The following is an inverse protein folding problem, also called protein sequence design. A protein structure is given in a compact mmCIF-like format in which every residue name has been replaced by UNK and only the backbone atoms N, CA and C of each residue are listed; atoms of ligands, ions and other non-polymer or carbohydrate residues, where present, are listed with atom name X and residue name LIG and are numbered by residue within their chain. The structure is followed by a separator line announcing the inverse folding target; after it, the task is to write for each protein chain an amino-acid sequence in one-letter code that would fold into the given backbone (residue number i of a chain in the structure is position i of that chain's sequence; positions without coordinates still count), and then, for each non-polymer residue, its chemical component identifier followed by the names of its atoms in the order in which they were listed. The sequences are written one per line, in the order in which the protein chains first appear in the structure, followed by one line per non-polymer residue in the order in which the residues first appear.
data_IF_432796984745
#
_entry.id   IF_432796984745
#
_cell.length_a   1.000
_cell.length_b   1.000
_cell.length_c   1.000
_cell.angle_alpha   90.00
_cell.angle_beta   90.00
_cell.angle_gamma   90.00
#
_symmetry.space_group_name_H-M   'P 1'
#
loop_
_entity.id
_entity.type
_entity.pdbx_description
1 polymer ?
#
# COMPACT_ATOMS: atom_id res chain seq x y z
N UNK A 1 -3.29 14.82 -2.55
CA UNK A 1 -3.65 14.84 -0.80
C UNK A 1 -2.53 16.28 -0.56
N UNK A 2 -1.49 16.84 -0.46
CA UNK A 2 -0.93 17.70 -0.49
C UNK A 2 -1.15 19.05 -1.26
N UNK A 3 -1.77 19.00 -2.77
CA UNK A 3 -2.35 20.29 -3.30
C UNK A 3 -3.59 20.72 -2.89
N UNK A 4 -4.84 19.99 -2.20
CA UNK A 4 -5.63 20.22 -1.17
C UNK A 4 -5.57 20.75 0.14
N UNK A 5 -4.38 20.54 0.31
CA UNK A 5 -4.18 20.89 2.07
C UNK A 5 -3.87 22.44 1.37
N UNK A 6 -2.58 22.69 0.86
CA UNK A 6 -1.97 23.61 0.21
C UNK A 6 -3.30 24.79 -0.16
N UNK A 7 -4.15 24.05 -0.86
CA UNK A 7 -5.31 25.24 -1.19
C UNK A 7 -5.66 25.57 0.07
N UNK A 8 -6.81 24.66 0.68
CA UNK A 8 -7.39 24.69 2.20
C UNK A 8 -6.70 25.74 3.29
N UNK A 9 -5.45 25.34 3.27
CA UNK A 9 -4.38 26.11 4.46
C UNK A 9 -3.21 27.46 3.87
N UNK A 10 -3.26 27.71 2.75
CA UNK A 10 -2.82 28.73 2.36
C UNK A 10 -3.45 29.70 3.09
N UNK A 11 -4.63 29.87 3.84
CA UNK A 11 -4.99 31.65 4.29
C UNK A 11 -4.23 31.54 5.85
N UNK A 12 -3.73 30.23 6.36
CA UNK A 12 -3.02 30.30 7.49
C UNK A 12 -2.04 30.21 7.51
N UNK A 13 -1.16 30.50 6.05
CA UNK A 13 0.30 30.54 5.71
C UNK A 13 1.03 29.49 6.27
N UNK A 14 0.02 28.09 6.49
CA UNK A 14 0.97 27.15 6.50
C UNK A 14 1.13 26.20 5.45
N UNK A 15 2.51 25.90 5.02
CA UNK A 15 2.98 24.74 4.22
C UNK A 15 3.14 23.88 4.11
N UNK A 16 2.57 22.96 3.40
CA UNK A 16 2.68 21.32 3.33
C UNK A 16 3.06 20.89 2.24
N UNK A 17 4.35 20.32 2.00
CA UNK A 17 4.72 19.47 1.42
C UNK A 17 5.31 18.21 1.65
N UNK A 18 5.26 17.21 0.41
CA UNK A 18 5.59 15.92 0.48
C UNK A 18 6.43 15.36 0.40
N UNK A 19 6.63 13.89 1.08
CA UNK A 19 7.93 13.59 0.94
C UNK A 19 7.56 11.94 1.01
N UNK A 20 7.55 11.52 -0.37
CA UNK A 20 7.64 10.72 -0.85
C UNK A 20 8.39 10.05 -1.57
N UNK A 21 8.59 8.48 -1.96
CA UNK A 21 9.68 7.92 -3.24
C UNK A 21 10.37 8.70 -3.69
N UNK A 22 10.75 9.30 -4.63
CA UNK A 22 11.63 10.61 -5.37
C UNK A 22 12.04 11.35 -4.75
N UNK A 23 10.74 12.21 -3.89
CA UNK A 23 11.23 13.62 -3.11
C UNK A 23 11.93 13.32 -1.80
N UNK A 24 12.86 14.21 -1.94
CA UNK A 24 13.90 14.67 -0.90
C UNK A 24 13.68 15.99 -0.52
N UNK A 25 13.48 16.37 0.70
CA UNK A 25 13.40 17.52 0.87
C UNK A 25 14.69 18.00 1.96
N UNK A 26 15.66 19.23 1.62
CA UNK A 26 16.46 19.62 2.51
C UNK A 26 16.03 19.97 3.65
N UNK A 27 16.94 20.15 4.61
CA UNK A 27 16.33 20.48 5.91
C UNK A 27 15.67 21.37 6.08
N UNK A 28 16.67 22.58 5.35
CA UNK A 28 15.67 23.88 5.00
C UNK A 28 14.33 23.89 4.82
N UNK A 29 13.47 23.32 3.86
CA UNK A 29 12.52 22.78 3.47
C UNK A 29 11.54 22.52 4.71
N UNK A 30 12.45 21.22 5.29
CA UNK A 30 11.49 20.08 6.04
C UNK A 30 11.47 21.11 7.58
N UNK A 31 12.42 22.42 8.20
CA UNK A 31 11.90 23.39 8.86
C UNK A 31 10.95 24.12 8.46
N UNK A 32 10.42 24.68 7.23
CA UNK A 32 10.21 25.81 6.53
C UNK A 32 8.65 25.13 6.99
N UNK A 33 8.42 23.90 6.45
CA UNK A 33 6.97 23.17 6.50
C UNK A 33 6.71 22.70 7.77
N UNK A 34 5.29 23.22 7.85
CA UNK A 34 4.45 23.07 8.93
C UNK A 34 3.41 21.25 8.91
N UNK A 35 3.14 20.94 7.82
CA UNK A 35 2.33 19.73 7.59
C UNK A 35 3.23 19.44 6.40
N UNK A 36 3.74 17.34 6.84
CA UNK A 36 4.62 17.34 6.06
C UNK A 36 3.42 15.92 5.56
N UNK A 37 3.57 15.27 4.21
CA UNK A 37 2.65 14.04 3.77
C UNK A 37 3.53 13.14 3.25
N UNK A 38 3.77 11.92 4.20
CA UNK A 38 4.71 10.53 4.18
C UNK A 38 4.30 9.63 3.84
N UNK A 39 5.32 8.82 3.46
CA UNK A 39 5.01 6.80 3.34
C UNK A 39 5.63 6.98 4.57
N UNK A 40 4.79 5.50 4.97
CA UNK A 40 5.14 4.62 6.58
C UNK A 40 7.05 4.82 6.74
N UNK A 41 7.56 4.13 5.36
CA UNK A 41 8.71 3.74 4.95
C UNK A 41 10.01 5.31 5.40
N UNK A 42 9.26 6.04 5.12
CA UNK A 42 10.04 7.42 5.18
C UNK A 42 9.93 8.25 6.93
N UNK A 43 8.99 7.52 7.67
CA UNK A 43 8.85 8.17 8.75
C UNK A 43 9.94 8.77 9.84
N UNK A 44 10.91 7.55 9.66
CA UNK A 44 12.25 7.95 10.57
C UNK A 44 13.22 8.69 10.40
N UNK A 45 12.81 9.48 9.28
CA UNK A 45 13.56 11.13 8.67
C UNK A 45 13.00 12.17 10.17
N UNK A 46 11.80 11.75 10.31
CA UNK A 46 10.85 12.59 11.35
C UNK A 46 10.65 12.79 12.58
N UNK A 47 12.06 13.09 13.55
CA UNK A 47 11.94 13.18 15.06
C UNK A 47 11.02 13.92 15.78
N UNK A 48 10.30 15.18 15.39
CA UNK A 48 9.65 16.03 16.58
C UNK A 48 8.37 16.68 16.10
N UNK A 49 7.01 16.08 16.42
CA UNK A 49 5.77 15.76 15.76
C UNK A 49 4.84 15.99 17.04
N UNK A 50 4.07 17.19 16.89
CA UNK A 50 2.87 16.83 18.06
C UNK A 50 1.89 16.40 17.57
N UNK A 51 1.17 15.99 16.18
CA UNK A 51 0.13 15.42 15.81
C UNK A 51 0.67 14.25 14.48
N UNK A 52 0.28 12.95 14.89
CA UNK A 52 0.82 11.63 13.54
C UNK A 52 -0.76 11.50 12.96
N UNK A 53 -1.35 11.44 12.21
CA UNK A 53 -2.70 11.02 11.20
C UNK A 53 -1.60 10.42 10.14
N UNK A 54 -2.97 8.89 10.76
CA UNK A 54 -2.32 7.60 9.74
C UNK A 54 -3.79 7.69 9.16
N UNK A 55 -3.15 7.98 7.49
CA UNK A 55 -5.04 7.67 6.90
C UNK A 55 -4.22 6.46 7.02
N UNK A 56 -5.85 5.26 6.38
CA UNK A 56 -6.15 3.70 6.23
C UNK A 56 -5.14 3.13 6.95
N UNK A 57 -5.18 3.35 8.13
CA UNK A 57 -4.56 2.30 9.31
C UNK A 57 -5.16 0.65 8.96
N UNK A 58 -6.06 0.70 8.25
CA UNK A 58 -6.68 -0.48 8.16
C UNK A 58 -5.82 -1.62 7.24
N UNK A 59 -4.60 -0.70 6.57
CA UNK A 59 -3.51 -1.61 6.19
C UNK A 59 -2.52 -2.10 6.87
N UNK A 60 -2.45 -2.47 8.24
CA UNK A 60 -2.13 -3.07 9.04
C UNK A 60 -2.15 -4.83 8.53
N UNK A 61 -3.32 -4.93 8.25
CA UNK A 61 -3.52 -6.31 7.43
C UNK A 61 -2.83 -6.93 5.92
N UNK A 62 -2.40 -5.32 5.50
CA UNK A 62 -1.61 -5.54 4.48
C UNK A 62 -0.43 -5.71 4.38
N UNK A 63 0.80 -6.36 3.42
CA UNK A 63 1.44 -6.49 3.41
C UNK A 63 3.13 -5.44 3.66
N UNK A 64 2.19 -4.17 3.79
CA UNK A 64 3.20 -2.82 4.58
C UNK A 64 2.84 -2.57 5.57
N UNK A 65 1.43 -3.45 6.03
CA UNK A 65 0.91 -2.81 7.47
C UNK A 65 2.62 -3.08 8.95
N UNK A 66 3.14 -4.25 8.90
CA UNK A 66 4.29 -4.49 9.43
C UNK A 66 5.26 -2.94 9.91
N UNK A 67 5.38 -2.15 8.61
CA UNK A 67 6.09 -0.74 8.83
C UNK A 67 5.43 0.07 9.64
N UNK A 68 3.55 0.10 9.14
CA UNK A 68 3.01 0.92 10.04
C UNK A 68 2.75 0.79 11.35
N UNK A 69 3.17 -0.56 11.50
CA UNK A 69 2.84 -1.17 13.03
C UNK A 69 4.14 -1.00 13.39
N UNK A 70 5.44 -0.89 12.89
CA UNK A 70 6.91 -0.15 13.64
C UNK A 70 6.86 1.27 14.02
N UNK A 71 6.47 1.93 13.89
CA UNK A 71 5.93 3.46 12.97
C UNK A 71 5.28 3.96 14.16
N UNK A 72 4.10 3.02 14.21
CA UNK A 72 3.14 3.25 15.56
C UNK A 72 3.88 2.85 17.21
N UNK A 73 4.83 1.62 16.88
CA UNK A 73 5.29 1.37 18.07
C UNK A 73 6.43 2.17 18.11
N UNK A 74 6.93 2.39 17.91
CA UNK A 74 7.71 3.48 17.98
C UNK A 74 7.70 5.08 18.45
N UNK A 75 6.66 5.42 17.85
CA UNK A 75 6.37 6.48 17.95
C UNK A 75 5.64 6.76 19.50
N UNK A 76 4.90 5.33 20.09
CA UNK A 76 4.71 5.66 21.42
C UNK A 76 5.33 5.08 22.63
N UNK A 77 6.20 3.96 22.29
CA UNK A 77 7.65 3.89 23.22
C UNK A 77 8.56 5.35 23.16
N UNK A 78 8.89 6.01 22.51
CA UNK A 78 9.19 7.50 22.38
C UNK A 78 8.22 8.26 23.18
N UNK A 79 7.14 8.56 22.99
CA UNK A 79 6.30 9.29 23.98
C UNK A 79 6.56 8.74 25.36
N UNK A 80 6.50 7.69 25.89
CA UNK A 80 6.71 7.23 27.41
C UNK A 80 8.28 7.04 27.43
N UNK A 81 9.27 7.01 26.96
CA UNK A 81 10.36 7.46 27.19
C UNK A 81 10.85 8.98 27.58
N UNK A 82 10.50 9.75 26.86
CA UNK A 82 10.77 11.00 26.69
C UNK A 82 9.52 12.32 27.54
N UNK A 83 8.71 11.50 27.46
CA UNK A 83 7.38 12.51 27.64
C UNK A 83 6.78 13.42 26.86
N UNK A 84 7.35 13.24 25.62
CA UNK A 84 6.62 14.43 24.58
C UNK A 84 5.18 13.57 23.77
N UNK A 85 4.36 14.27 24.34
CA UNK A 85 3.09 13.66 23.57
C UNK A 85 2.89 13.91 21.97
N UNK A 86 2.72 12.95 21.54
CA UNK A 86 2.37 13.08 20.09
C UNK A 86 0.99 12.38 20.14
N UNK A 87 -0.08 12.89 19.68
CA UNK A 87 -1.51 12.26 19.38
C UNK A 87 -1.68 12.01 18.28
N UNK A 88 -1.84 10.85 17.94
CA UNK A 88 -2.14 9.56 16.94
C UNK A 88 -3.82 9.80 16.59
N UNK A 89 -3.78 9.96 15.25
CA UNK A 89 -5.27 10.03 14.56
C UNK A 89 -4.93 9.02 13.50
N UNK A 90 -6.28 7.50 13.72
CA UNK A 90 -6.43 6.43 13.13
C UNK A 90 -7.47 7.02 11.89
N UNK A 91 -7.54 6.82 10.62
CA UNK A 91 -8.21 6.84 9.76
C UNK A 91 -8.37 5.70 9.48
N UNK A 92 -9.39 4.86 9.54
CA UNK A 92 -9.37 3.43 9.36
C UNK A 92 -11.48 3.43 8.40
N UNK A 93 -11.26 2.22 7.54
CA UNK A 93 -12.17 2.04 6.87
C UNK A 93 -13.20 0.79 7.98
N UNK A 94 -14.23 0.95 7.57
CA UNK A 94 -15.18 -0.02 8.50
C UNK A 94 -14.92 -1.61 9.20
N UNK A 95 -14.03 -2.33 9.55
CA UNK A 95 -13.68 -3.80 9.28
C UNK A 95 -13.78 -4.14 11.18
N UNK A 96 -14.06 -5.20 11.25
CA UNK A 96 -13.82 -6.07 12.54
C UNK A 96 -12.51 -5.55 13.36
N UNK A 97 -12.47 -6.04 14.68
CA UNK A 97 -10.73 -5.75 15.22
C UNK A 97 -10.59 -3.99 15.79
N UNK A 98 -11.58 -3.21 15.10
CA UNK A 98 -11.26 -1.68 15.31
C UNK A 98 -11.40 -1.24 16.74
N UNK A 99 -11.41 -2.15 17.79
CA UNK A 99 -11.30 -1.72 19.08
C UNK A 99 -9.57 -2.20 19.41
N UNK A 100 -8.94 -3.29 18.85
CA UNK A 100 -8.04 -3.67 19.28
C UNK A 100 -6.92 -2.79 18.56
N UNK A 101 -7.32 -1.91 17.31
CA UNK A 101 -6.13 -0.93 16.46
C UNK A 101 -6.34 0.21 17.70
N UNK A 102 -7.71 0.40 18.13
CA UNK A 102 -7.87 1.98 19.00
C UNK A 102 -6.57 1.50 20.40
N UNK A 103 -6.50 0.07 20.80
CA UNK A 103 -5.76 -0.21 21.66
C UNK A 103 -4.41 0.16 21.24
N UNK A 104 -4.07 -0.83 20.00
CA UNK A 104 -2.58 -0.03 19.56
C UNK A 104 -2.36 1.29 19.67
N UNK A 105 -3.18 2.59 19.47
CA UNK A 105 -3.29 3.85 19.25
C UNK A 105 -3.47 4.15 20.47
N UNK A 106 -3.16 3.20 21.94
CA UNK A 106 -2.90 3.89 23.21
C UNK A 106 -4.56 5.08 23.15
N UNK A 107 -5.78 4.96 22.93
CA UNK A 107 -7.21 5.66 22.87
C UNK A 107 -7.86 4.74 23.46
N UNK A 108 -8.35 6.09 24.17
CA UNK A 108 -9.57 5.62 24.93
C UNK A 108 -11.03 5.49 24.50
N UNK A 109 -11.30 4.47 24.55
CA UNK A 109 -12.36 3.66 23.85
C UNK A 109 -13.80 4.42 23.85
N UNK A 110 -13.77 5.48 25.01
CA UNK A 110 -14.97 6.41 25.63
C UNK A 110 -14.99 7.35 24.59
N UNK A 111 -14.13 7.82 24.40
CA UNK A 111 -13.95 9.76 24.11
C UNK A 111 -12.75 9.82 22.35
N UNK A 112 -12.42 8.55 21.95
CA UNK A 112 -11.25 8.13 21.37
C UNK A 112 -12.21 7.60 20.02
N UNK A 113 -12.58 6.71 19.86
CA UNK A 113 -13.15 5.60 19.21
C UNK A 113 -14.58 5.71 18.38
N UNK A 114 -14.69 6.53 17.17
CA UNK A 114 -16.05 6.40 16.68
C UNK A 114 -16.10 5.03 15.68
N UNK A 115 -16.97 4.40 15.59
CA UNK A 115 -17.11 3.23 14.53
C UNK A 115 -18.65 3.55 13.75
N UNK A 116 -18.38 3.70 12.66
CA UNK A 116 -19.72 4.27 11.58
C UNK A 116 -20.31 2.73 10.62
N UNK A 117 -21.52 2.14 10.67
CA UNK A 117 -21.84 0.85 10.22
C UNK A 117 -21.98 0.88 8.52
N UNK A 118 -22.89 0.37 7.90
CA UNK A 118 -23.13 0.22 6.71
C UNK A 118 -24.47 1.25 6.69
N UNK A 119 -25.11 1.93 7.91
CA UNK A 119 -26.09 2.46 7.46
C UNK A 119 -25.55 4.05 7.12
N UNK A 120 -24.91 4.08 7.67
CA UNK A 120 -23.49 5.74 6.74
C UNK A 120 -23.43 5.56 5.74
N UNK A 121 -23.09 4.59 4.68
CA UNK A 121 -23.07 4.19 3.31
C UNK A 121 -24.19 3.22 2.87
N UNK A 122 -24.53 3.93 1.56
CA UNK A 122 -25.60 3.26 0.85
C UNK A 122 -25.12 2.52 -0.52
N UNK A 123 -25.46 1.38 -0.50
CA UNK A 123 -24.43 0.00 -0.82
C UNK A 123 -25.64 -1.12 -1.32
N UNK A 124 -26.07 -1.42 -2.43
CA UNK A 124 -26.63 -2.49 -2.55
C UNK A 124 -26.08 -3.85 -4.06
N UNK A 125 -26.24 -4.89 -3.26
CA UNK A 125 -25.38 -6.07 -4.22
C UNK A 125 -26.23 -6.68 -4.74
N UNK A 126 -25.85 -7.26 -6.31
CA UNK A 126 -26.07 -8.34 -7.13
C UNK A 126 -25.10 -8.88 -7.81
N UNK A 127 -25.20 -9.95 -8.13
CA UNK A 127 -24.56 -11.00 -8.61
C UNK A 127 -24.67 -11.52 -10.05
N UNK A 128 -23.79 -11.75 -10.86
CA UNK A 128 -23.75 -12.46 -12.16
C UNK A 128 -22.59 -13.39 -12.59
N UNK A 129 -22.11 -13.60 -13.95
CA UNK A 129 -21.10 -14.54 -14.12
C UNK A 129 -21.01 -14.20 -16.14
N UNK A 130 -19.29 -14.40 -16.21
CA UNK A 130 -19.08 -13.83 -17.17
C UNK A 130 -18.85 -12.46 -17.70
N UNK A 131 -17.22 -11.88 -17.53
CA UNK A 131 -16.28 -10.66 -16.97
C UNK A 131 -17.11 -10.09 -18.06
N UNK A 132 -16.85 -9.80 -19.72
CA UNK A 132 -17.18 -8.87 -20.61
C UNK A 132 -18.77 -8.94 -20.79
N UNK A 133 -19.52 -10.13 -21.02
CA UNK A 133 -20.77 -9.88 -21.10
C UNK A 133 -22.17 -9.22 -20.07
N UNK A 134 -21.23 -9.53 -18.51
CA UNK A 134 -21.83 -8.66 -17.57
C UNK A 134 -21.46 -7.17 -17.36
N UNK A 135 -20.17 -7.33 -17.97
CA UNK A 135 -19.68 -6.00 -17.73
C UNK A 135 -20.33 -5.10 -19.43
N UNK A 136 -20.68 -5.69 -20.02
CA UNK A 136 -21.53 -5.24 -21.33
C UNK A 136 -23.13 -4.55 -20.63
N UNK A 137 -23.43 -5.91 -20.08
CA UNK A 137 -25.21 -5.74 -19.64
C UNK A 137 -24.84 -4.86 -18.56
N UNK A 138 -24.09 -4.92 -17.72
CA UNK A 138 -24.36 -3.56 -16.56
C UNK A 138 -23.95 -1.95 -16.94
N UNK A 139 -23.56 -1.67 -17.79
CA UNK A 139 -23.18 -0.33 -18.67
C UNK A 139 -24.45 0.09 -19.39
N UNK A 140 -25.23 -0.91 -19.74
CA UNK A 140 -26.16 -0.81 -20.98
C UNK A 140 -27.48 -0.97 -19.62
N UNK A 141 -27.57 -1.49 -18.59
CA UNK A 141 -28.69 -1.37 -17.35
C UNK A 141 -28.42 -0.38 -17.21
N UNK A 142 -27.29 0.65 -16.57
CA UNK A 142 -26.92 1.72 -16.33
C UNK A 142 -27.52 2.61 -16.83
N UNK A 143 -26.66 2.71 -18.34
CA UNK A 143 -26.97 3.67 -19.48
C UNK A 143 -29.16 3.65 -19.76
N UNK A 144 -29.45 2.70 -19.59
CA UNK A 144 -31.16 2.45 -20.06
C UNK A 144 -32.21 2.46 -18.79
N UNK A 145 -31.35 2.92 -17.60
CA UNK A 145 -32.18 3.24 -16.64
C UNK A 145 -33.13 4.86 -16.53
N UNK A 146 -32.06 5.84 -17.35
CA UNK A 146 -32.56 7.06 -17.33
C UNK A 146 -33.71 7.26 -18.78
N UNK A 147 -33.70 6.25 -19.52
CA UNK A 147 -34.48 6.04 -20.47
C UNK A 147 -35.01 4.98 -21.19
N UNK A 148 -36.66 5.15 -22.19
CA UNK A 148 -37.13 4.18 -22.83
C UNK A 148 -36.19 2.80 -23.69
N UNK A 149 -36.55 1.43 -23.43
CA UNK A 149 -35.55 0.82 -24.83
C UNK A 149 -35.45 0.97 -25.97
N UNK A 150 -36.06 2.33 -26.81
CA UNK A 150 -35.71 2.66 -28.00
C UNK A 150 -34.49 3.50 -28.19
N UNK A 151 -34.69 4.37 -27.53
CA UNK A 151 -33.34 5.91 -27.29
C UNK A 151 -32.29 5.12 -26.76
N UNK A 152 -31.44 3.86 -27.42
CA UNK A 152 -30.10 3.59 -26.65
C UNK A 152 -29.13 4.16 -27.22
N UNK A 153 -28.35 5.31 -26.59
CA UNK A 153 -27.54 6.43 -26.87
C UNK A 153 -27.67 7.19 -27.19
N UNK A 154 -29.11 8.01 -27.63
CA UNK A 154 -29.48 9.53 -27.49
C UNK A 154 -28.29 10.27 -27.51
N UNK A 155 -27.11 11.05 -27.34
CA UNK A 155 -26.46 11.87 -27.54
C UNK A 155 -27.52 13.53 -27.77
N UNK A 156 -27.70 14.31 -26.59
CA UNK A 156 -28.35 15.76 -27.03
C UNK A 156 -27.31 15.40 -28.46
N UNK A 157 -27.37 16.44 -29.12
CA UNK A 157 -26.60 17.16 -30.37
C UNK A 157 -25.57 18.05 -29.92
N UNK A 158 -25.92 18.73 -28.91
CA UNK A 158 -25.00 19.83 -28.11
C UNK A 158 -23.96 19.03 -27.45
N UNK A 159 -24.04 18.14 -27.15
CA UNK A 159 -23.16 16.79 -26.15
C UNK A 159 -22.11 16.16 -27.38
N UNK A 160 -22.63 15.61 -28.45
CA UNK A 160 -22.16 15.12 -29.11
C UNK A 160 -20.85 16.33 -29.96
N UNK A 161 -21.34 17.31 -30.33
CA UNK A 161 -20.89 18.42 -30.88
C UNK A 161 -19.83 18.98 -30.28
N UNK A 162 -19.54 18.88 -28.41
CA UNK A 162 -18.85 19.79 -27.64
C UNK A 162 -17.56 18.11 -27.60
N UNK A 163 -18.28 16.72 -27.43
CA UNK A 163 -17.27 15.71 -27.72
C UNK A 163 -16.16 15.63 -28.55
N UNK A 164 -17.04 15.79 -29.98
CA UNK A 164 -16.20 16.01 -31.31
C UNK A 164 -15.21 17.09 -31.77
N UNK A 165 -15.01 18.09 -30.89
CA UNK A 165 -14.86 19.14 -30.71
C UNK A 165 -13.35 19.23 -29.69
N UNK A 166 -13.56 18.57 -28.86
CA UNK A 166 -12.64 18.20 -27.60
C UNK A 166 -12.05 17.15 -28.32
N UNK A 167 -12.21 16.04 -28.93
CA UNK A 167 -11.52 15.07 -29.73
C UNK A 167 -10.19 15.80 -30.57
N UNK A 168 -11.11 16.92 -31.43
CA UNK A 168 -10.17 17.11 -32.37
C UNK A 168 -8.64 17.68 -31.27
N UNK A 169 -8.77 17.93 -30.14
CA UNK A 169 -6.98 18.50 -29.36
C UNK A 169 -6.91 17.51 -28.44
N UNK A 170 -7.13 15.89 -28.78
CA UNK A 170 -6.69 15.28 -28.38
C UNK A 170 -5.27 14.69 -29.16
N UNK A 171 -4.30 14.45 -28.23
CA UNK A 171 -3.19 13.69 -28.99
C UNK A 171 -3.18 12.23 -28.94
N UNK A 172 -4.30 11.60 -28.14
CA UNK A 172 -4.15 10.10 -28.13
C UNK A 172 -5.26 9.65 -29.05
N UNK A 173 -4.75 8.71 -30.28
CA UNK A 173 -5.49 8.22 -31.17
C UNK A 173 -6.83 7.10 -30.81
N UNK A 174 -6.55 6.89 -29.69
CA UNK A 174 -7.29 5.88 -29.40
C UNK A 174 -8.42 6.31 -28.22
N UNK A 175 -8.03 7.91 -27.62
CA UNK A 175 -9.42 8.40 -26.96
C UNK A 175 -10.17 8.83 -27.91
N UNK A 176 -9.63 9.58 -29.24
CA UNK A 176 -9.83 10.47 -30.20
C UNK A 176 -11.16 9.41 -30.90
N UNK A 177 -10.85 8.33 -30.87
CA UNK A 177 -11.65 7.42 -31.68
C UNK A 177 -13.10 7.08 -30.78
N UNK A 178 -13.07 6.91 -29.58
CA UNK A 178 -13.74 6.91 -28.51
C UNK A 178 -14.40 7.49 -28.26
N UNK A 179 -13.64 8.88 -27.92
CA UNK A 179 -14.79 10.00 -27.42
C UNK A 179 -15.53 10.39 -28.01
N UNK A 180 -16.36 10.86 -29.42
CA UNK A 180 -17.31 10.88 -29.98
C UNK A 180 -18.57 9.98 -29.87
N UNK A 181 -18.44 8.70 -29.37
CA UNK A 181 -19.31 7.89 -28.55
C UNK A 181 -19.68 7.78 -27.10
N UNK A 182 -18.99 9.13 -26.49
CA UNK A 182 -19.46 9.34 -24.61
C UNK A 182 -18.04 8.21 -24.08
N UNK A 183 -17.32 7.50 -24.62
CA UNK A 183 -16.92 6.58 -23.88
C UNK A 183 -15.21 7.27 -23.68
N UNK A 184 -14.63 6.99 -22.49
CA UNK A 184 -13.32 7.53 -22.18
C UNK A 184 -12.26 6.33 -21.98
N UNK A 185 -11.12 6.71 -21.88
CA UNK A 185 -10.04 5.94 -20.83
C UNK A 185 -9.22 7.17 -20.02
N UNK A 186 -9.09 6.42 -18.70
CA UNK A 186 -8.22 7.19 -18.27
C UNK A 186 -6.96 6.02 -17.64
N UNK A 187 -5.30 7.01 -17.61
CA UNK A 187 -4.60 5.87 -17.15
C UNK A 187 -3.08 7.15 -17.15
N UNK A 188 -2.33 6.07 -16.14
CA UNK A 188 -1.26 7.01 -15.57
C UNK A 188 -0.39 7.37 -16.90
N UNK A 189 -0.28 7.05 -17.75
CA UNK A 189 0.55 7.49 -19.31
C UNK A 189 0.17 8.53 -19.94
N UNK A 190 -1.49 9.04 -19.87
CA UNK A 190 -2.11 9.89 -20.53
C UNK A 190 -1.61 11.34 -20.25
N UNK A 191 -1.55 12.53 -20.79
CA UNK A 191 -1.22 14.00 -20.80
C UNK A 191 -2.21 14.57 -19.46
N UNK A 192 -1.68 15.22 -18.73
CA UNK A 192 -2.31 16.34 -18.17
C UNK A 192 -3.74 16.83 -18.33
N UNK A 193 -3.27 17.49 -19.37
CA UNK A 193 -4.11 17.99 -20.42
C UNK A 193 -5.76 17.42 -20.66
N UNK A 194 -5.38 15.94 -21.39
CA UNK A 194 -6.28 14.55 -21.75
C UNK A 194 -7.33 14.25 -20.37
N UNK A 195 -6.69 14.57 -19.02
CA UNK A 195 -7.51 14.00 -17.96
C UNK A 195 -7.97 15.06 -17.43
N UNK A 196 -8.17 16.03 -17.80
CA UNK A 196 -9.02 17.42 -17.22
C UNK A 196 -10.43 17.76 -18.15
N UNK A 197 -10.36 16.63 -19.13
CA UNK A 197 -11.93 16.75 -19.93
C UNK A 197 -12.84 15.79 -19.32
N UNK A 198 -12.84 15.36 -17.85
CA UNK A 198 -13.58 14.20 -17.26
C UNK A 198 -14.93 14.76 -16.35
N UNK A 199 -14.48 15.86 -16.04
CA UNK A 199 -15.08 16.71 -14.83
C UNK A 199 -17.02 17.10 -15.10
N UNK A 200 -17.25 17.61 -16.70
CA UNK A 200 -18.44 18.21 -16.86
C UNK A 200 -19.76 17.18 -17.08
N UNK A 201 -19.21 15.85 -17.23
CA UNK A 201 -19.92 14.58 -17.50
C UNK A 201 -20.49 14.47 -18.55
N UNK A 202 -19.67 14.68 -19.38
CA UNK A 202 -19.86 14.74 -20.95
C UNK A 202 -19.98 13.45 -21.38
N UNK A 203 -19.01 12.77 -20.82
CA UNK A 203 -18.45 11.30 -20.90
C UNK A 203 -19.36 10.49 -20.04
N UNK A 204 -20.05 9.38 -20.90
CA UNK A 204 -21.04 8.78 -20.55
C UNK A 204 -20.25 7.16 -19.44
N UNK A 205 -19.40 6.73 -20.16
CA UNK A 205 -18.41 5.86 -19.46
C UNK A 205 -16.98 5.95 -19.86
N UNK A 206 -16.28 5.51 -18.37
CA UNK A 206 -15.07 6.14 -18.54
C UNK A 206 -14.61 4.72 -18.05
N UNK A 207 -13.29 4.35 -18.51
CA UNK A 207 -12.85 3.20 -18.40
C UNK A 207 -11.18 3.45 -17.80
N UNK A 208 -11.21 3.18 -16.66
CA UNK A 208 -9.58 3.42 -15.78
C UNK A 208 -8.92 2.62 -15.59
N UNK A 209 -7.88 2.74 -15.22
CA UNK A 209 -6.59 2.01 -13.93
C UNK A 209 -6.98 2.66 -13.26
N UNK A 210 -6.86 2.11 -11.98
CA UNK A 210 -6.26 1.97 -10.24
C UNK A 210 -5.96 2.99 -10.16
N UNK A 211 -4.64 3.51 -10.77
CA UNK A 211 -4.24 4.91 -10.74
C UNK A 211 -5.36 6.41 -10.61
N UNK A 212 -6.95 6.17 -11.08
CA UNK A 212 -7.33 7.25 -11.17
C UNK A 212 -8.01 7.26 -9.43
N UNK A 213 -8.50 5.85 -9.13
CA UNK A 213 -8.89 5.49 -7.55
C UNK A 213 -7.74 5.74 -6.46
N UNK A 214 -6.24 5.93 -6.61
CA UNK A 214 -5.28 6.02 -5.84
C UNK A 214 -3.90 5.63 -6.46
N UNK A 215 -3.22 6.78 -6.50
CA UNK A 215 -1.84 6.73 -7.85
C UNK A 215 -0.95 5.99 -7.67
N UNK A 216 -1.12 4.43 -6.53
CA UNK A 216 -0.53 3.33 -6.65
C UNK A 216 -1.21 2.01 -6.58
N UNK A 217 -0.24 1.28 -6.97
CA UNK A 217 -0.80 -0.10 -7.15
C UNK A 217 -1.06 -1.12 -5.84
N UNK A 218 -1.98 -1.39 -5.69
CA UNK A 218 -2.31 -2.46 -4.88
C UNK A 218 -3.52 -3.54 -4.70
N UNK A 219 -3.55 -4.72 -4.44
CA UNK A 219 -5.17 -5.60 -4.08
C UNK A 219 -6.41 -5.13 -3.64
N UNK A 220 -5.77 -4.13 -2.67
CA UNK A 220 -7.30 -3.62 -1.99
C UNK A 220 -8.15 -2.68 -3.04
N UNK A 221 -7.64 -2.40 -4.49
CA UNK A 221 -8.11 -1.47 -5.15
C UNK A 221 -9.84 -1.42 -5.27
N UNK A 222 -10.40 -2.93 -5.00
CA UNK A 222 -11.91 -3.24 -5.44
C UNK A 222 -12.42 -2.17 -4.30
N UNK A 223 -12.96 -1.99 -3.21
CA UNK A 223 -12.88 -0.89 -1.81
C UNK A 223 -12.67 0.49 -2.03
N UNK A 224 -11.86 1.35 -2.96
CA UNK A 224 -11.66 2.04 -3.38
C UNK A 224 -12.28 2.60 -4.55
N UNK A 225 -12.38 1.84 -5.03
CA UNK A 225 -12.74 2.11 -6.75
C UNK A 225 -14.13 1.85 -6.41
N UNK A 226 -15.26 1.65 -5.29
CA UNK A 226 -16.25 1.64 -5.03
C UNK A 226 -16.69 2.22 -3.98
N UNK A 227 -15.58 3.41 -3.71
CA UNK A 227 -15.65 4.71 -2.17
C UNK A 227 -15.84 6.07 -3.42
N UNK A 228 -15.65 5.68 -5.02
CA UNK A 228 -16.31 6.40 -5.81
C UNK A 228 -17.80 6.31 -6.64
N UNK A 229 -18.58 4.86 -6.46
CA UNK A 229 -19.46 4.83 -6.55
C UNK A 229 -20.66 6.01 -6.02
N UNK A 230 -21.04 7.17 -6.95
CA UNK A 230 -21.89 8.37 -6.85
C UNK A 230 -21.69 9.18 -6.41
N UNK A 231 -21.99 10.14 -6.91
CA UNK A 231 -21.32 11.49 -6.51
C UNK A 231 -22.45 12.50 -5.55
N UNK A 232 -21.66 12.82 -4.53
CA UNK A 232 -22.79 13.21 -3.03
C UNK A 232 -23.42 14.57 -2.84
N UNK A 233 -23.00 15.27 -4.48
CA UNK A 233 -24.19 16.14 -4.53
C UNK A 233 -25.32 16.04 -6.03
N UNK A 234 -24.97 14.55 -6.86
CA UNK A 234 -25.74 14.80 -7.36
C UNK A 234 -26.48 13.49 -7.21
N UNK A 235 -26.34 12.55 -6.77
CA UNK A 235 -27.24 10.86 -6.71
C UNK A 235 -27.63 10.46 -5.61
N UNK A 236 -28.78 10.24 -5.35
CA UNK A 236 -29.34 9.70 -4.27
C UNK A 236 -28.74 7.95 -4.06
N UNK A 237 -28.09 7.56 -4.59
CA UNK A 237 -27.66 6.02 -4.70
C UNK A 237 -26.25 5.88 -5.21
N UNK A 238 -25.87 5.57 -4.63
CA UNK A 238 -23.97 4.40 -5.41
C UNK A 238 -24.48 3.44 -6.06
N UNK A 239 -23.99 2.87 -7.24
CA UNK A 239 -24.15 1.56 -7.30
C UNK A 239 -22.68 1.00 -7.81
N UNK A 240 -22.41 -0.13 -7.20
CA UNK A 240 -21.15 -0.62 -7.82
C UNK A 240 -20.98 -2.01 -7.69
N UNK A 241 -19.97 -2.36 -8.57
CA UNK A 241 -20.07 -3.93 -8.97
C UNK A 241 -19.12 -4.65 -9.29
N UNK A 242 -18.43 -5.58 -8.14
CA UNK A 242 -17.86 -6.24 -8.39
C UNK A 242 -17.81 -7.38 -9.25
N UNK A 243 -16.43 -7.56 -10.28
CA UNK A 243 -16.79 -9.08 -11.07
C UNK A 243 -15.29 -9.45 -10.76
N UNK A 244 -15.49 -10.69 -10.42
CA UNK A 244 -14.32 -11.48 -9.75
C UNK A 244 -14.55 -12.84 -9.88
N UNK A 245 -13.83 -14.14 -9.79
CA UNK A 245 -13.86 -15.69 -10.11
C UNK A 245 -14.40 -15.70 -8.20
N UNK A 246 -15.36 -17.14 -8.91
CA UNK A 246 -16.44 -17.64 -7.73
C UNK A 246 -15.33 -17.87 -6.40
N UNK A 247 -14.11 -18.15 -6.52
CA UNK A 247 -13.69 -18.73 -5.41
C UNK A 247 -13.26 -17.76 -4.51
N UNK A 248 -12.74 -16.80 -5.03
CA UNK A 248 -12.68 -15.03 -4.51
C UNK A 248 -14.17 -13.84 -4.24
N UNK A 249 -15.40 -14.62 -4.45
CA UNK A 249 -16.36 -14.08 -4.26
C UNK A 249 -16.58 -13.62 -2.79
N UNK A 250 -16.42 -14.54 -1.54
CA UNK A 250 -16.16 -15.13 -0.65
C UNK A 250 -15.46 -13.53 0.09
N UNK A 251 -14.23 -13.93 -0.02
CA UNK A 251 -13.23 -12.60 0.20
C UNK A 251 -13.83 -11.19 -0.26
N UNK A 252 -14.16 -10.98 -0.93
CA UNK A 252 -14.84 -9.60 -1.36
C UNK A 252 -16.07 -9.37 -0.85
N UNK A 253 -16.92 -10.12 -0.45
CA UNK A 253 -18.31 -9.90 0.48
C UNK A 253 -17.95 -9.85 1.75
N UNK A 254 -17.07 -10.66 2.23
CA UNK A 254 -15.97 -10.01 3.88
C UNK A 254 -15.58 -9.05 3.74
N UNK A 255 -14.93 -8.59 2.75
CA UNK A 255 -14.33 -7.47 2.97
C UNK A 255 -15.45 -6.06 2.58
N UNK A 256 -16.09 -6.15 1.91
CA UNK A 256 -17.37 -5.33 1.42
C UNK A 256 -18.48 -5.18 2.67
N UNK A 257 -18.86 -6.30 3.42
CA UNK A 257 -19.71 -6.40 4.80
C UNK A 257 -19.20 -6.09 6.00
N UNK A 258 -17.53 -5.75 5.85
CA UNK A 258 -16.77 -5.41 6.74
C UNK A 258 -16.77 -6.37 8.04
N UNK A 259 -16.36 -7.67 7.76
CA UNK A 259 -16.78 -8.88 7.74
C UNK A 259 -14.87 -9.82 7.99
N UNK A 260 -14.37 -8.95 7.26
CA UNK A 260 -12.70 -9.49 6.88
C UNK A 260 -11.95 -8.69 8.62
N UNK A 261 -11.39 -9.08 9.38
CA UNK A 261 -10.85 -8.93 10.31
C UNK A 261 -9.57 -8.16 10.06
N UNK A 262 -9.05 -6.89 10.73
CA UNK A 262 -7.53 -6.46 10.81
C UNK A 262 -6.69 -7.11 11.80
N UNK A 263 -6.06 -7.92 11.23
CA UNK A 263 -4.60 -9.03 11.67
C UNK A 263 -3.43 -8.07 11.15
N UNK A 264 -2.70 -8.75 12.50
CA UNK A 264 -1.02 -7.86 12.28
C UNK A 264 -0.38 -9.22 11.15
N UNK A 265 0.28 -8.64 10.53
CA UNK A 265 1.34 -9.97 9.47
C UNK A 265 2.87 -9.62 9.98
N UNK A 266 3.12 -8.88 11.38
CA UNK A 266 4.67 -8.82 11.66
C UNK A 266 5.15 -9.57 11.66
N UNK A 267 5.99 -10.04 11.24
CA UNK A 267 7.50 -10.96 10.87
C UNK A 267 8.66 -10.51 11.40
N UNK A 268 9.05 -9.04 11.48
CA UNK A 268 9.91 -8.29 11.27
C UNK A 268 10.58 -7.13 12.08
N UNK A 269 11.80 -7.57 13.15
CA UNK A 269 12.04 -6.56 14.00
C UNK A 269 12.46 -5.62 13.17
N UNK A 270 11.71 -4.18 13.48
CA UNK A 270 12.75 -2.72 13.08
C UNK A 270 12.77 -2.37 14.52
N UNK A 271 13.69 -2.31 15.56
CA UNK A 271 13.72 -1.09 16.48
C UNK A 271 14.97 -1.19 17.14
N UNK A 272 15.12 -0.20 17.94
CA UNK A 272 16.06 0.43 18.38
C UNK A 272 16.40 -0.50 19.93
N UNK A 273 17.12 -1.95 19.88
CA UNK A 273 16.87 -2.24 21.04
C UNK A 273 18.20 -3.19 21.47
N UNK A 274 18.87 -3.07 21.95
CA UNK A 274 20.33 -3.05 22.58
C UNK A 274 20.00 -4.47 23.76
N UNK A 275 19.24 -5.17 23.41
CA UNK A 275 19.24 -6.25 24.23
C UNK A 275 17.97 -7.04 24.36
N UNK A 276 17.43 -8.16 24.85
CA UNK A 276 16.26 -9.24 24.67
C UNK A 276 15.04 -8.78 25.27
N UNK A 277 15.53 -8.08 26.36
CA UNK A 277 14.35 -7.38 27.30
C UNK A 277 14.06 -6.22 26.97
N UNK A 278 14.84 -5.72 26.35
CA UNK A 278 14.18 -4.17 25.84
C UNK A 278 13.26 -4.83 24.22
N UNK A 279 13.82 -5.96 23.62
CA UNK A 279 13.04 -6.61 22.50
C UNK A 279 12.06 -7.38 23.07
N UNK A 280 11.76 -7.47 24.12
CA UNK A 280 10.19 -7.81 24.74
C UNK A 280 9.35 -7.05 24.44
N UNK A 281 9.66 -5.75 25.73
CA UNK A 281 9.05 -4.53 25.68
C UNK A 281 8.95 -3.86 24.63
N UNK A 282 9.87 -3.98 23.50
CA UNK A 282 9.43 -3.16 21.88
C UNK A 282 7.82 -3.99 21.54
N UNK A 283 7.95 -5.32 21.59
CA UNK A 283 7.08 -6.56 20.89
C UNK A 283 5.94 -5.74 21.77
N UNK A 284 5.83 -5.62 22.95
CA UNK A 284 4.88 -4.97 24.02
C UNK A 284 4.29 -3.82 23.33
N UNK A 285 4.40 -2.79 22.41
CA UNK A 285 4.02 -1.93 21.55
C UNK A 285 3.39 -2.15 20.09
N UNK A 286 3.47 -2.84 19.74
CA UNK A 286 3.22 -3.52 18.54
C UNK A 286 1.50 -4.13 18.44
N UNK A 287 0.91 -4.03 17.16
CA UNK A 287 -0.15 -4.68 17.05
C UNK A 287 -0.32 -6.50 17.27
N UNK A 288 0.86 -6.63 16.48
CA UNK A 288 1.08 -8.49 16.98
C UNK A 288 0.45 -8.70 18.76
N UNK A 289 1.02 -7.90 19.21
CA UNK A 289 1.27 -8.11 20.51
C UNK A 289 -0.02 -8.37 20.99
N UNK A 290 -0.93 -7.02 20.64
CA UNK A 290 -2.72 -6.60 21.05
C UNK A 290 -3.39 -8.12 20.43
N UNK A 291 -3.36 -8.50 19.20
CA UNK A 291 -4.04 -9.25 18.65
C UNK A 291 -3.57 -10.52 19.03
N UNK A 292 -2.15 -11.35 19.45
CA UNK A 292 -1.81 -12.81 20.25
C UNK A 292 -2.54 -12.54 21.31
N UNK A 293 -2.73 -11.77 22.18
CA UNK A 293 -3.56 -11.40 23.42
C UNK A 293 -4.70 -11.70 23.70
N UNK A 294 -5.80 -11.54 22.52
CA UNK A 294 -6.78 -11.75 21.75
C UNK A 294 -6.99 -12.97 21.38
N UNK A 295 -6.53 -13.27 20.57
CA UNK A 295 -6.45 -14.54 19.66
C UNK A 295 -5.05 -15.60 19.83
N UNK A 296 -5.17 -16.22 20.64
CA UNK A 296 -3.51 -16.85 20.33
C UNK A 296 -3.93 -18.32 19.40
N UNK A 297 -4.88 -18.42 19.78
CA UNK A 297 -4.62 -19.79 18.49
C UNK A 297 -4.40 -19.74 16.85
N UNK A 298 -4.45 -18.00 16.61
CA UNK A 298 -4.89 -18.03 15.68
C UNK A 298 -2.61 -17.51 15.09
N UNK A 299 -2.22 -16.67 16.06
CA UNK A 299 -1.09 -16.57 16.29
C UNK A 299 -0.09 -17.89 16.60
N UNK A 300 -0.63 -18.89 16.35
CA UNK A 300 0.29 -20.18 16.99
C UNK A 300 0.82 -20.13 18.41
N UNK A 301 0.31 -19.33 19.45
CA UNK A 301 1.01 -19.35 20.11
C UNK A 301 0.54 -20.84 21.43
N UNK A 302 2.12 -21.46 21.43
CA UNK A 302 1.76 -22.80 22.20
C UNK A 302 0.71 -22.78 23.41
N UNK A 303 0.25 -23.66 24.07
CA UNK A 303 -0.68 -23.98 24.88
C UNK A 303 0.38 -24.25 25.91
N UNK A 304 1.50 -24.20 26.56
CA UNK A 304 2.59 -24.15 27.00
C UNK A 304 3.15 -22.57 27.76
N UNK A 305 2.35 -21.50 26.59
CA UNK A 305 2.75 -20.33 27.21
C UNK A 305 1.23 -19.95 28.19
N UNK A 306 0.02 -20.40 28.02
CA UNK A 306 -1.22 -20.26 28.56
C UNK A 306 -1.48 -20.42 29.95
N UNK A 307 -0.79 -21.22 30.61
CA UNK A 307 -1.23 -21.34 32.25
C UNK A 307 0.02 -20.47 32.77
N UNK A 308 1.34 -20.08 32.91
CA UNK A 308 2.37 -19.00 33.40
C UNK A 308 2.53 -18.09 32.86
N UNK A 309 1.91 -17.74 31.42
CA UNK A 309 2.88 -16.28 30.44
C UNK A 309 0.85 -15.23 30.56
N UNK A 310 1.00 -14.52 31.44
CA UNK A 310 -0.38 -13.72 31.09
C UNK A 310 -0.12 -12.30 30.09
N UNK A 311 1.25 -12.10 30.26
CA UNK A 311 1.85 -10.90 29.38
C UNK A 311 2.22 -11.55 28.26
N UNK A 312 2.56 -13.18 27.73
CA UNK A 312 3.14 -13.45 26.87
C UNK A 312 4.78 -13.12 26.45
N UNK A 313 5.24 -13.05 28.17
CA UNK A 313 6.77 -12.41 28.09
C UNK A 313 7.42 -13.59 27.27
N UNK A 314 7.43 -14.43 28.09
CA UNK A 314 8.33 -15.68 27.24
C UNK A 314 7.90 -15.63 26.21
N UNK A 315 7.05 -16.20 25.46
CA UNK A 315 6.71 -16.12 24.20
C UNK A 315 7.48 -15.56 23.24
N UNK A 316 7.35 -13.65 23.10
CA UNK A 316 8.13 -12.80 22.76
C UNK A 316 9.64 -12.80 23.38
N UNK A 317 10.36 -13.14 24.30
CA UNK A 317 11.37 -14.04 24.11
C UNK A 317 12.03 -14.63 23.45
N UNK A 318 11.03 -15.90 23.36
CA UNK A 318 11.41 -16.79 22.32
C UNK A 318 11.24 -16.26 20.55
N UNK A 319 10.45 -15.31 20.31
CA UNK A 319 10.48 -14.84 19.04
C UNK A 319 12.00 -13.72 19.01
N UNK A 320 12.28 -12.82 19.92
CA UNK A 320 13.50 -12.13 20.10
C UNK A 320 14.53 -12.86 20.10
N UNK A 321 14.28 -13.98 20.58
CA UNK A 321 15.58 -15.12 20.21
C UNK A 321 15.80 -15.48 18.95
N UNK A 322 15.45 -16.27 18.46
CA UNK A 322 14.74 -16.78 16.79
C UNK A 322 14.94 -15.64 16.07
N UNK A 323 14.51 -14.64 16.04
CA UNK A 323 15.39 -13.65 15.13
C UNK A 323 16.34 -13.12 15.00
N UNK A 324 17.30 -12.73 16.91
CA UNK A 324 18.37 -12.51 17.05
C UNK A 324 19.17 -13.58 16.46
N UNK A 325 19.19 -14.78 16.37
CA UNK A 325 19.94 -15.89 16.14
C UNK A 325 19.75 -16.21 14.37
N UNK A 326 18.81 -15.86 13.71
CA UNK A 326 18.76 -15.40 12.11
C UNK A 326 19.56 -14.28 12.18
N UNK A 327 19.67 -12.75 12.12
CA UNK A 327 20.12 -11.78 12.29
C UNK A 327 22.07 -12.22 12.52
N UNK A 328 22.35 -13.10 13.50
CA UNK A 328 23.28 -13.21 13.96
C UNK A 328 23.97 -14.07 12.61
N UNK A 329 23.54 -14.72 12.55
CA UNK A 329 24.13 -16.35 11.16
C UNK A 329 24.46 -15.29 10.01
N UNK A 330 23.69 -14.04 9.38
CA UNK A 330 23.61 -13.42 8.34
C UNK A 330 24.83 -11.99 8.84
N UNK A 331 25.00 -11.96 9.90
CA UNK A 331 26.40 -11.34 10.36
C UNK A 331 25.77 -9.86 10.20
N UNK A 332 24.40 -10.12 10.68
CA UNK A 332 23.87 -8.23 10.56
C UNK A 332 23.82 -7.76 12.09
N UNK A 333 23.98 -8.69 13.35
CA UNK A 333 24.12 -8.11 14.18
C UNK A 333 24.97 -9.25 15.28
N UNK A 334 25.71 -8.81 16.14
CA UNK A 334 26.75 -9.64 16.91
C UNK A 334 25.50 -10.00 18.28
N UNK A 335 25.20 -11.38 18.39
CA UNK A 335 24.08 -11.46 19.83
C UNK A 335 24.64 -12.55 20.55
N UNK A 336 24.93 -11.82 22.28
CA UNK A 336 25.58 -12.48 22.70
C UNK A 336 24.75 -13.43 24.02
N UNK A 337 24.20 -14.26 23.56
CA UNK A 337 23.38 -15.59 24.01
C UNK A 337 23.20 -15.49 25.53
N UNK A 338 24.12 -15.25 26.56
CA UNK A 338 23.86 -15.10 27.43
C UNK A 338 23.18 -14.14 28.74
N UNK A 339 23.97 -12.79 28.07
CA UNK A 339 23.74 -11.39 28.52
C UNK A 339 22.21 -10.91 27.74
N UNK A 340 22.01 -11.58 27.00
CA UNK A 340 21.31 -11.05 25.38
C UNK A 340 21.19 -9.88 24.95
N UNK A 341 22.45 -9.70 24.66
CA UNK A 341 22.73 -8.74 24.36
C UNK A 341 23.19 -8.10 23.02
N UNK A 342 22.35 -7.20 22.23
CA UNK A 342 22.65 -7.37 20.81
C UNK A 342 23.73 -5.88 20.54
N UNK A 343 24.15 -5.81 19.31
CA UNK A 343 25.22 -5.20 18.83
C UNK A 343 25.23 -5.06 17.42
N UNK A 344 24.34 -3.96 16.81
CA UNK A 344 24.54 -4.05 15.35
C UNK A 344 26.17 -3.83 14.45
N UNK A 345 26.21 -4.71 13.58
CA UNK A 345 27.31 -4.63 12.45
C UNK A 345 27.07 -3.41 11.51
N UNK A 346 28.11 -3.17 10.54
CA UNK A 346 27.88 -2.18 9.65
C UNK A 346 27.15 -2.70 8.50
N UNK A 347 27.03 -4.20 8.70
CA UNK A 347 26.04 -4.78 7.25
C UNK A 347 24.95 -4.57 7.99
N UNK A 348 24.46 -4.67 8.87
CA UNK A 348 23.32 -4.55 9.66
C UNK A 348 22.59 -2.64 10.01
N UNK A 349 23.60 -1.48 9.99
CA UNK A 349 23.61 -0.30 9.85
C UNK A 349 22.93 -0.20 8.25
N UNK A 350 24.00 -0.93 7.16
CA UNK A 350 23.48 -0.76 5.85
C UNK A 350 22.04 -1.32 5.54
N UNK A 351 21.80 -2.44 5.98
CA UNK A 351 20.50 -3.14 5.79
C UNK A 351 19.50 -2.54 6.07
N UNK A 352 19.22 -1.88 7.53
CA UNK A 352 18.56 -1.20 7.97
C UNK A 352 18.35 0.72 7.33
N UNK A 353 19.19 0.89 6.60
CA UNK A 353 19.31 2.18 6.56
C UNK A 353 18.81 2.44 5.43
N UNK A 354 18.97 1.06 4.43
CA UNK A 354 18.25 0.85 2.64
C UNK A 354 17.08 -0.29 2.32
N UNK A 355 16.74 -0.18 3.56
CA UNK A 355 15.64 -1.48 3.89
C UNK A 355 15.59 -2.71 3.12
N UNK A 356 16.69 -3.09 3.03
CA UNK A 356 17.40 -4.34 2.64
C UNK A 356 17.24 -5.65 3.53
N UNK A 357 16.47 -6.64 3.10
CA UNK A 357 16.08 -7.61 3.55
C UNK A 357 17.32 -8.80 3.83
N UNK A 358 17.59 -9.12 5.33
CA UNK A 358 18.39 -9.63 5.94
C UNK A 358 19.13 -11.00 4.98
N UNK A 359 18.60 -11.82 4.38
CA UNK A 359 18.36 -12.45 3.25
C UNK A 359 19.62 -12.15 1.89
N UNK A 360 18.96 -10.79 1.33
CA UNK A 360 20.06 -10.14 0.43
C UNK A 360 20.55 -9.65 0.99
N UNK A 361 20.88 -9.26 2.43
CA UNK A 361 22.29 -8.84 2.49
C UNK A 361 23.46 -9.58 2.88
N UNK A 362 22.59 -10.98 3.59
CA UNK A 362 23.46 -12.14 3.70
C UNK A 362 24.43 -12.61 2.06
N UNK A 363 23.54 -12.89 0.79
CA UNK A 363 23.87 -13.07 -0.25
C UNK A 363 25.10 -12.18 -0.69
N UNK A 364 24.73 -10.60 -0.70
CA UNK A 364 25.83 -9.84 -0.73
C UNK A 364 27.05 -10.02 0.05
N UNK A 365 27.37 -9.95 1.25
CA UNK A 365 28.50 -10.46 2.19
C UNK A 365 28.89 -11.40 2.02
N UNK A 366 28.23 -12.89 0.83
CA UNK A 366 29.09 -13.85 0.06
C UNK A 366 29.69 -13.84 -0.96
N UNK A 367 29.10 -12.85 -1.51
CA UNK A 367 29.34 -12.97 -3.41
C UNK A 367 29.88 -11.65 -3.18
N UNK A 368 29.86 -10.28 -2.69
CA UNK A 368 30.48 -8.93 -2.90
C UNK A 368 31.86 -9.67 -2.68
N UNK A 369 33.28 -8.86 -3.96
CA UNK A 369 34.42 -9.19 -3.66
C UNK A 369 35.39 -7.93 -4.26
N UNK A 370 36.64 -7.68 -3.78
CA UNK A 370 37.05 -6.27 -4.61
C UNK A 370 37.45 -6.22 -5.80
N UNK A 371 37.70 -7.33 -6.45
CA UNK A 371 37.79 -7.92 -7.61
C UNK A 371 37.00 -8.10 -8.73
N UNK A 372 35.56 -7.65 -8.51
CA UNK A 372 34.67 -8.17 -8.88
C UNK A 372 34.24 -6.83 -10.45
N UNK A 373 34.13 -7.61 -11.51
CA UNK A 373 33.71 -7.06 -12.66
C UNK A 373 32.34 -6.56 -12.85
N UNK A 374 31.77 -5.68 -13.58
CA UNK A 374 30.54 -5.17 -13.79
C UNK A 374 29.44 -6.04 -14.09
N UNK A 375 29.85 -6.82 -14.88
CA UNK A 375 28.77 -7.95 -15.12
C UNK A 375 28.71 -9.19 -13.79
N UNK A 376 29.91 -9.11 -13.06
CA UNK A 376 29.74 -9.99 -11.77
C UNK A 376 28.59 -9.07 -10.58
N UNK A 377 29.00 -7.85 -10.80
CA UNK A 377 27.91 -7.28 -10.00
C UNK A 377 26.56 -7.34 -10.55
N UNK A 378 26.24 -7.18 -11.69
CA UNK A 378 24.55 -7.23 -12.41
C UNK A 378 24.26 -8.83 -11.35
N UNK A 379 24.89 -9.25 -12.15
CA UNK A 379 24.16 -10.68 -11.53
C UNK A 379 24.12 -11.15 -9.88
N UNK A 380 25.26 -10.33 -8.89
CA UNK A 380 25.00 -10.33 -7.74
C UNK A 380 23.55 -9.38 -7.05
N UNK A 381 23.22 -8.68 -8.21
CA UNK A 381 21.77 -7.71 -7.90
C UNK A 381 20.69 -8.60 -8.00
N UNK A 382 21.15 -9.32 -9.48
CA UNK A 382 19.74 -10.63 -9.85
C UNK A 382 19.29 -11.57 -8.70
N UNK A 383 20.41 -11.42 -7.35
CA UNK A 383 20.09 -12.48 -6.71
C UNK A 383 19.82 -12.53 -5.80
N UNK A 384 19.07 -10.70 -5.54
CA UNK A 384 18.41 -10.03 -4.34
C UNK A 384 17.19 -11.25 -3.61
N UNK A 385 17.23 -11.27 -2.62
CA UNK A 385 15.41 -11.90 -2.66
C UNK A 385 14.63 -10.90 -2.55
N UNK A 386 14.58 -9.86 -3.11
CA UNK A 386 13.16 -9.19 -3.10
C UNK A 386 12.54 -9.54 -4.35
N UNK A 387 13.60 -10.41 -5.27
CA UNK A 387 13.03 -10.80 -6.40
C UNK A 387 12.74 -12.37 -6.34
N UNK A 388 12.45 -12.78 -5.64
CA UNK A 388 12.56 -13.87 -5.33
C UNK A 388 11.37 -14.76 -5.83
N UNK A 389 10.05 -13.80 -6.07
CA UNK A 389 8.57 -14.18 -6.19
C UNK A 389 8.49 -13.32 -7.68
N UNK A 390 9.47 -12.98 -8.17
CA UNK A 390 8.72 -12.72 -9.65
C UNK A 390 9.31 -13.76 -10.62
N UNK A 391 8.08 -15.08 -11.38
CA UNK A 391 8.17 -15.63 -11.90
C UNK A 391 8.44 -15.25 -13.44
N UNK A 392 9.59 -16.13 -14.52
CA UNK A 392 9.70 -15.74 -16.02
C UNK A 392 8.82 -16.65 -16.68
N UNK A 393 7.41 -15.72 -17.16
CA UNK A 393 6.30 -16.45 -17.68
C UNK A 393 6.93 -16.91 -19.43
N UNK A 394 6.38 -17.69 -19.95
CA UNK A 394 7.17 -18.23 -20.95
C UNK A 394 7.19 -17.68 -22.30
N UNK A 395 5.97 -16.93 -22.62
CA UNK A 395 5.81 -15.66 -23.11
C UNK A 395 6.86 -14.80 -23.34
N UNK A 396 7.30 -14.09 -22.24
CA UNK A 396 8.54 -13.41 -22.21
C UNK A 396 9.76 -13.97 -21.98
N UNK A 397 9.92 -15.06 -21.82
CA UNK A 397 11.35 -15.82 -22.14
C UNK A 397 11.52 -15.82 -23.62
N UNK A 398 10.68 -15.32 -24.62
CA UNK A 398 11.33 -15.25 -26.00
C UNK A 398 11.45 -13.69 -26.40
N UNK A 399 10.84 -13.29 -25.33
CA UNK A 399 10.84 -11.79 -26.14
C UNK A 399 12.31 -11.38 -24.77
N UNK A 400 12.84 -11.81 -24.25
CA UNK A 400 13.90 -11.48 -23.39
C UNK A 400 15.31 -12.31 -23.95
N UNK A 401 14.56 -13.85 -24.74
CA UNK A 401 15.76 -14.59 -25.16
C UNK A 401 16.37 -15.91 -23.64
N UNK A 402 15.96 -15.67 -22.64
CA UNK A 402 16.91 -16.05 -21.64
C UNK A 402 16.24 -16.70 -20.35
N UNK A 403 16.68 -17.57 -19.67
CA UNK A 403 16.10 -18.53 -18.41
C UNK A 403 16.63 -17.46 -16.88
N UNK A 404 15.52 -17.74 -16.06
CA UNK A 404 15.47 -17.13 -14.54
C UNK A 404 17.17 -17.38 -14.40
N UNK A 405 18.11 -17.07 -13.18
CA UNK A 405 17.89 -15.51 -13.14
C UNK A 405 18.60 -14.55 -13.21
N UNK A 406 18.42 -14.50 -14.81
CA UNK A 406 19.67 -13.51 -16.07
C UNK A 406 18.22 -12.60 -16.22
N UNK A 407 16.69 -12.90 -16.24
CA UNK A 407 16.07 -11.60 -16.50
C UNK A 407 15.54 -10.64 -15.70
N UNK A 408 15.79 -10.75 -14.33
CA UNK A 408 16.36 -9.55 -13.73
C UNK A 408 17.31 -8.66 -13.97
N UNK A 409 18.50 -9.23 -14.50
CA UNK A 409 19.63 -8.36 -14.96
C UNK A 409 19.22 -7.92 -16.41
N UNK A 410 18.42 -8.69 -17.06
CA UNK A 410 18.00 -8.18 -18.21
C UNK A 410 17.29 -6.76 -18.04
N UNK A 411 16.11 -6.83 -17.51
CA UNK A 411 15.02 -6.06 -17.10
C UNK A 411 15.77 -4.44 -16.68
N UNK A 412 16.90 -4.79 -15.25
CA UNK A 412 17.53 -3.76 -15.12
C UNK A 412 18.50 -3.27 -15.77
N UNK A 413 19.30 -3.77 -17.13
CA UNK A 413 19.93 -3.06 -18.46
C UNK A 413 18.71 -2.28 -19.74
N UNK A 414 17.60 -3.08 -19.44
CA UNK A 414 16.80 -2.47 -20.35
C UNK A 414 16.13 -1.38 -20.04
N UNK A 415 15.57 -1.27 -18.43
CA UNK A 415 15.56 0.01 -17.83
C UNK A 415 16.60 1.00 -17.81
N UNK A 416 17.75 0.59 -17.96
CA UNK A 416 19.44 2.14 -17.65
C UNK A 416 19.03 2.22 -19.30
N UNK A 417 18.82 1.30 -20.26
CA UNK A 417 19.15 1.77 -21.47
C UNK A 417 17.83 2.57 -22.42
N UNK A 418 16.74 2.66 -21.72
CA UNK A 418 15.60 2.56 -22.53
C UNK A 418 14.60 2.29 -23.05
N UNK A 419 15.22 0.79 -23.05
CA UNK A 419 14.58 -0.24 -24.28
C UNK A 419 13.10 -0.32 -24.33
N UNK A 420 12.16 -0.34 -25.34
CA UNK A 420 10.58 -0.63 -24.58
C UNK A 420 10.31 -2.27 -25.30
N UNK A 421 9.99 -2.51 -24.06
CA UNK A 421 8.94 -4.05 -23.81
C UNK A 421 7.84 -3.60 -24.33
N UNK A 422 7.31 -4.45 -24.87
CA UNK A 422 6.13 -4.93 -25.39
C UNK A 422 4.88 -5.81 -24.26
N UNK A 423 5.38 -6.56 -23.29
CA UNK A 423 4.42 -6.97 -22.90
C UNK A 423 4.46 -6.23 -21.38
N UNK A 424 3.02 -6.39 -21.22
CA UNK A 424 2.69 -5.50 -20.16
C UNK A 424 3.12 -6.01 -18.26
N UNK A 425 3.14 -7.28 -18.29
CA UNK A 425 3.79 -8.08 -17.12
C UNK A 425 5.06 -7.39 -16.91
N UNK A 426 6.23 -7.80 -17.92
CA UNK A 426 7.42 -7.60 -18.09
C UNK A 426 8.24 -5.91 -17.92
N UNK A 427 6.83 -4.95 -18.40
CA UNK A 427 6.99 -3.85 -18.24
C UNK A 427 6.59 -3.34 -16.29
N UNK A 428 5.67 -4.33 -15.98
CA UNK A 428 5.69 -4.02 -14.35
C UNK A 428 6.82 -4.80 -13.50
N UNK A 429 7.11 -5.96 -14.08
CA UNK A 429 8.49 -6.30 -13.84
C UNK A 429 9.76 -5.41 -13.60
N UNK A 430 9.71 -5.07 -14.59
CA UNK A 430 11.02 -3.82 -15.68
C UNK A 430 10.72 -2.31 -14.35
N UNK A 431 9.48 -2.33 -14.24
CA UNK A 431 9.40 -0.81 -13.04
C UNK A 431 9.72 -1.35 -11.14
N UNK A 432 9.78 -2.55 -11.07
CA UNK A 432 9.84 -2.93 -10.15
C UNK A 432 11.18 -3.23 -9.58
N UNK A 433 11.91 -4.07 -10.56
CA UNK A 433 13.31 -3.71 -10.42
C UNK A 433 14.23 -2.56 -10.10
#
# INVERSE_FOLDING_TARGET
MVGNFNARLNIFGIKVSELTGDTQMTKQQILETQIIVITPEKWDLYKSHSVMIIDEIHLLHDERGPVLESVVARTIRRMEQTGEYVRPVGLSATLPNYQDVATLLHMDELKGLFYFDASYQKKVIKRFQVVNEVCYKKVLDQAGRNQTLSAKFRFDSATHEILTEEAGNIKDSNLHNLLPFGFAIHHASMTREDRELFADGAVQVLVCTATLAWGIYNLEKGRWMLARAGRPQYDMHGEGIIITNHAELQYYLSLLNQQLPIESLFVDFLGTVCNRNEAVQWLGYTYLYVRMLKSLGLYSVGVDYQEDDNGLIQNHSDIAHSAAVLLEKCHLIKYERASGRFQSTELGHIASHYYVTYNSMAMYNRHLRPTMSTLELFRVFALSNEFKLLPVHQEEKLELGIDEPAAINVLLQAYISQLRLHGFALVADMVFV
#
